data_IF_738124100143
#
_entry.id   IF_738124100143
#
_cell.length_a   1.000
_cell.length_b   1.000
_cell.length_c   1.000
_cell.angle_alpha   90.00
_cell.angle_beta   90.00
_cell.angle_gamma   90.00
#
_symmetry.space_group_name_H-M   'P 1'
#
loop_
_entity.id
_entity.type
_entity.pdbx_description
1 polymer ?
#
# COMPACT_ATOMS: atom_id res chain seq x y z
N UNK A 1 0.57 -26.55 5.70
CA UNK A 1 -0.30 -25.67 4.20
C UNK A 1 -1.84 -25.03 4.70
N UNK A 2 -2.24 -24.18 3.91
CA UNK A 2 -3.84 -23.88 4.14
C UNK A 2 -4.11 -24.72 3.25
N UNK A 3 -5.66 -25.73 3.85
CA UNK A 3 -6.93 -25.91 3.19
C UNK A 3 -7.39 -25.07 1.88
N UNK A 4 -7.18 -25.41 0.90
CA UNK A 4 -8.02 -24.48 0.00
C UNK A 4 -9.82 -24.45 -0.02
N UNK A 5 -10.06 -25.61 0.38
CA UNK A 5 -11.42 -25.74 0.41
C UNK A 5 -11.74 -25.14 1.52
N UNK A 6 -11.64 -25.54 2.92
CA UNK A 6 -11.38 -24.60 4.18
C UNK A 6 -11.63 -23.02 3.80
N UNK A 7 -11.11 -22.23 2.82
CA UNK A 7 -11.05 -20.96 2.66
C UNK A 7 -11.94 -20.52 1.56
N UNK A 8 -12.34 -21.71 0.84
CA UNK A 8 -13.52 -21.16 -0.26
C UNK A 8 -14.75 -21.67 0.90
N UNK A 9 -15.35 -21.60 1.92
CA UNK A 9 -16.46 -22.15 2.41
C UNK A 9 -16.11 -23.36 2.95
N UNK A 10 -16.07 -24.40 3.42
CA UNK A 10 -15.86 -25.60 3.53
C UNK A 10 -15.76 -26.75 2.61
N UNK A 11 -14.80 -27.75 3.30
CA UNK A 11 -13.68 -28.44 3.40
C UNK A 11 -14.69 -29.65 3.83
N UNK A 12 -15.13 -31.15 2.81
CA UNK A 12 -15.41 -32.14 3.36
C UNK A 12 -14.86 -33.14 3.67
N UNK A 13 -13.39 -33.15 3.69
CA UNK A 13 -12.83 -34.16 4.39
C UNK A 13 -12.68 -33.86 6.42
N UNK A 14 -12.89 -32.97 6.54
CA UNK A 14 -13.36 -32.53 8.25
C UNK A 14 -11.52 -32.55 8.88
N UNK A 15 -12.02 -33.67 10.06
CA UNK A 15 -10.37 -33.77 10.87
C UNK A 15 -9.40 -34.87 9.84
N UNK A 16 -9.93 -36.02 8.95
CA UNK A 16 -9.16 -36.19 8.02
C UNK A 16 -8.38 -35.32 6.92
N UNK A 17 -8.60 -34.56 6.78
CA UNK A 17 -7.75 -33.69 5.87
C UNK A 17 -6.37 -33.01 6.30
N UNK A 18 -5.33 -33.63 5.25
CA UNK A 18 -3.91 -33.45 5.93
C UNK A 18 -3.61 -31.73 5.51
N UNK A 19 -4.34 -30.74 5.53
CA UNK A 19 -4.13 -29.79 5.15
C UNK A 19 -4.92 -28.39 6.78
N UNK A 20 -4.58 -27.36 6.45
CA UNK A 20 -5.01 -26.62 7.43
C UNK A 20 -5.86 -26.16 7.40
N UNK A 21 -6.91 -26.39 8.64
CA UNK A 21 -8.18 -25.50 8.46
C UNK A 21 -8.25 -24.03 9.45
N UNK A 22 -7.27 -23.96 10.11
CA UNK A 22 -7.46 -22.77 11.15
C UNK A 22 -7.30 -21.25 9.90
N UNK A 23 -7.76 -20.37 10.93
CA UNK A 23 -7.64 -18.96 10.17
C UNK A 23 -6.60 -18.54 9.56
N UNK A 24 -6.05 -18.19 8.03
CA UNK A 24 -4.98 -18.35 7.76
C UNK A 24 -5.46 -16.58 6.97
N UNK A 25 -4.40 -15.46 7.76
CA UNK A 25 -4.49 -14.22 6.80
C UNK A 25 -4.22 -14.50 5.56
N UNK A 26 -4.73 -14.01 5.06
CA UNK A 26 -4.17 -13.94 3.45
C UNK A 26 -2.97 -12.90 3.86
N UNK A 27 -1.60 -13.78 2.61
CA UNK A 27 -0.45 -13.16 2.39
C UNK A 27 -0.93 -11.62 2.01
N UNK A 28 -0.50 -10.78 2.53
CA UNK A 28 -0.24 -9.27 1.89
C UNK A 28 0.02 -9.21 0.51
N UNK A 29 -0.70 -8.54 -0.28
CA UNK A 29 -0.36 -8.55 -1.88
C UNK A 29 0.98 -7.70 -1.98
N UNK A 30 1.98 -8.43 -2.58
CA UNK A 30 3.20 -7.62 -3.01
C UNK A 30 3.16 -7.56 -4.31
N UNK A 31 4.03 -6.13 -4.64
CA UNK A 31 4.14 -6.20 -6.40
C UNK A 31 4.47 -7.75 -6.95
N UNK A 32 4.49 -7.76 -8.31
CA UNK A 32 5.54 -8.87 -8.71
C UNK A 32 6.46 -8.24 -9.35
N UNK A 33 7.45 -9.04 -9.87
CA UNK A 33 8.47 -8.43 -10.42
C UNK A 33 8.66 -7.68 -11.91
N UNK A 34 7.43 -7.91 -12.08
CA UNK A 34 6.71 -6.74 -13.62
C UNK A 34 6.58 -5.16 -13.11
N UNK A 35 5.63 -5.44 -12.20
CA UNK A 35 5.21 -4.40 -11.41
C UNK A 35 6.26 -3.43 -10.61
N UNK A 36 7.10 -4.46 -10.43
CA UNK A 36 7.99 -3.32 -9.77
C UNK A 36 8.82 -2.91 -10.52
N UNK A 37 9.52 -3.49 -12.04
CA UNK A 37 9.93 -3.28 -12.82
C UNK A 37 9.46 -1.85 -13.49
N UNK A 38 7.98 -1.66 -13.94
CA UNK A 38 7.55 -0.66 -13.81
C UNK A 38 7.42 0.62 -13.52
N UNK A 39 7.50 0.49 -12.12
CA UNK A 39 7.36 1.34 -10.63
C UNK A 39 8.65 2.15 -10.96
N UNK A 40 10.09 1.57 -11.22
CA UNK A 40 11.38 1.81 -11.40
C UNK A 40 11.64 2.27 -12.47
N UNK A 41 11.00 2.31 -13.10
CA UNK A 41 11.19 2.83 -14.59
C UNK A 41 10.70 4.28 -15.22
N UNK A 42 9.03 4.35 -13.98
CA UNK A 42 8.47 5.76 -13.75
C UNK A 42 9.68 6.65 -13.79
N UNK A 43 9.46 7.88 -14.25
CA UNK A 43 9.71 9.01 -13.10
C UNK A 43 9.29 9.62 -12.02
N UNK A 44 9.74 10.23 -11.54
CA UNK A 44 9.19 10.63 -9.91
C UNK A 44 7.96 11.15 -10.09
N UNK A 45 7.32 11.96 -10.86
CA UNK A 45 6.56 12.90 -11.33
C UNK A 45 5.09 11.33 -11.82
N UNK A 46 5.30 10.73 -12.53
CA UNK A 46 4.84 9.70 -12.91
C UNK A 46 4.17 8.80 -11.87
N UNK A 47 4.96 8.48 -11.14
CA UNK A 47 4.72 7.57 -9.63
C UNK A 47 4.20 7.86 -9.03
N UNK A 48 4.25 9.59 -8.43
CA UNK A 48 3.65 10.26 -7.53
C UNK A 48 2.31 10.42 -7.91
N UNK A 49 2.16 10.58 -9.33
CA UNK A 49 0.77 11.47 -10.15
C UNK A 49 0.00 9.85 -10.15
N UNK A 50 0.30 8.60 -9.87
CA UNK A 50 -0.08 7.26 -9.91
C UNK A 50 -0.49 6.94 -8.36
N UNK A 51 0.41 7.74 -7.44
CA UNK A 51 0.66 6.73 -5.95
C UNK A 51 0.02 7.66 -4.74
N UNK A 52 0.22 9.24 -4.74
CA UNK A 52 -0.52 9.84 -3.70
C UNK A 52 -1.97 10.19 -3.79
N UNK A 53 -2.68 10.01 -5.15
CA UNK A 53 -3.95 10.13 -5.33
C UNK A 53 -4.83 8.66 -4.52
N UNK A 54 -3.82 7.94 -4.52
CA UNK A 54 -4.27 6.15 -3.72
C UNK A 54 -4.09 6.36 -2.40
N UNK A 55 -2.92 7.07 -2.01
CA UNK A 55 -3.26 7.31 -0.26
C UNK A 55 -3.88 8.53 0.00
N UNK A 56 -4.04 9.67 -0.63
CA UNK A 56 -4.92 10.47 -0.25
C UNK A 56 -6.34 9.70 0.23
N UNK A 57 -6.75 9.09 -1.12
CA UNK A 57 -8.11 8.51 -0.75
C UNK A 57 -8.04 7.48 0.38
N UNK A 58 -6.93 6.93 0.39
CA UNK A 58 -7.10 5.44 1.76
C UNK A 58 -6.87 6.40 3.06
N UNK A 59 -6.54 7.22 2.98
CA UNK A 59 -6.31 8.44 4.05
C UNK A 59 -7.37 9.04 4.43
N UNK A 60 -8.38 9.36 3.58
CA UNK A 60 -9.71 10.30 3.96
C UNK A 60 -10.69 9.08 4.19
N UNK A 61 -10.69 7.66 3.82
CA UNK A 61 -11.51 6.65 3.58
C UNK A 61 -11.29 6.27 4.98
N UNK A 62 -10.06 5.23 5.20
CA UNK A 62 -9.79 5.11 6.78
C UNK A 62 -10.04 5.81 8.17
N UNK A 63 -10.83 5.72 9.26
CA UNK A 63 -10.84 6.42 10.61
C UNK A 63 -9.27 6.42 11.08
N UNK A 64 -8.12 7.34 9.94
CA UNK A 64 -6.96 7.84 10.19
C UNK A 64 -7.16 8.97 10.84
N UNK A 65 -6.01 9.28 12.00
CA UNK A 65 -5.81 10.59 12.69
C UNK A 65 -5.94 12.08 11.69
N UNK A 66 -6.67 13.02 12.18
CA UNK A 66 -6.09 14.54 11.37
C UNK A 66 -4.37 14.50 11.13
N UNK A 67 -3.97 14.25 12.27
CA UNK A 67 -2.74 14.11 12.51
C UNK A 67 -1.85 13.31 11.20
N UNK A 68 -3.03 12.36 10.71
CA UNK A 68 -1.82 11.44 9.77
C UNK A 68 -2.22 11.99 8.28
N UNK A 69 -3.28 12.34 8.18
CA UNK A 69 -3.50 13.45 6.96
C UNK A 69 -3.18 14.62 6.75
N UNK A 70 -2.37 15.31 8.07
CA UNK A 70 -1.68 16.43 7.80
C UNK A 70 -0.08 16.26 7.41
N UNK A 71 0.62 14.89 8.56
CA UNK A 71 1.51 14.63 7.81
C UNK A 71 1.84 14.29 6.44
N UNK A 72 0.76 13.70 5.75
CA UNK A 72 0.64 13.58 4.56
C UNK A 72 0.23 14.53 3.69
N UNK A 73 0.08 15.49 3.50
CA UNK A 73 -0.15 16.33 3.30
C UNK A 73 1.35 17.38 3.50
N UNK A 74 2.16 17.34 4.06
CA UNK A 74 3.33 18.11 4.24
C UNK A 74 4.38 17.19 3.67
N UNK A 75 4.59 15.75 3.27
CA UNK A 75 5.12 15.43 2.40
C UNK A 75 5.04 15.66 1.20
N UNK A 76 3.31 15.83 0.72
CA UNK A 76 2.99 16.34 -0.98
C UNK A 76 3.01 17.75 -0.88
N UNK A 77 3.22 19.15 -0.29
CA UNK A 77 3.76 20.02 -0.34
C UNK A 77 5.50 20.12 -0.26
N UNK A 78 6.03 19.16 0.71
CA UNK A 78 8.11 19.13 -0.04
C UNK A 78 8.01 18.62 -0.90
N UNK A 79 7.41 17.80 -1.54
CA UNK A 79 8.11 17.21 -2.79
C UNK A 79 8.09 18.10 -3.93
N UNK A 80 6.94 18.71 -4.10
CA UNK A 80 7.05 19.58 -5.64
C UNK A 80 6.32 19.66 -6.02
N UNK A 81 5.59 17.81 -6.29
CA UNK A 81 4.99 17.42 -6.97
C UNK A 81 3.29 17.98 -7.65
N UNK A 82 3.96 18.26 -8.83
CA UNK A 82 1.91 19.02 -9.53
C UNK A 82 1.12 17.70 -8.92
N UNK A 83 0.04 17.08 -8.28
CA UNK A 83 -1.10 16.86 -7.91
C UNK A 83 -2.19 16.57 -9.07
N UNK A 84 -1.65 16.62 -9.70
CA UNK A 84 -2.63 16.30 -11.08
C UNK A 84 -1.98 16.51 -12.39
N UNK A 85 -0.42 16.45 -12.29
CA UNK A 85 -0.07 15.90 -13.83
C UNK A 85 -0.60 14.71 -13.90
N UNK A 86 -1.67 14.31 -14.53
CA UNK A 86 -2.38 13.55 -15.36
C UNK A 86 -1.25 12.49 -15.72
N UNK A 87 -1.91 10.94 -15.43
CA UNK A 87 -0.59 9.85 -16.20
C UNK A 87 -0.95 10.09 -17.65
N UNK A 88 -0.25 10.28 -18.60
CA UNK A 88 -0.22 10.29 -19.74
C UNK A 88 -0.93 8.63 -20.11
N UNK A 89 -2.08 9.04 -20.42
CA UNK A 89 -3.16 8.24 -20.75
C UNK A 89 -2.56 5.96 -20.71
N UNK A 90 -3.15 5.46 -19.48
CA UNK A 90 -2.64 4.18 -18.95
C UNK A 90 -2.79 3.14 -20.22
N UNK A 91 -1.42 2.72 -20.56
CA UNK A 91 -1.58 1.47 -21.32
C UNK A 91 -2.43 -0.16 -19.91
N UNK A 92 -2.63 -0.78 -20.97
CA UNK A 92 -3.32 -1.70 -20.49
C UNK A 92 -2.52 -2.93 -19.01
N UNK A 93 -0.94 -2.49 -18.81
CA UNK A 93 -0.65 -2.89 -17.89
C UNK A 93 -0.54 -1.92 -16.47
N UNK A 94 -0.34 -0.66 -17.14
CA UNK A 94 -0.41 0.40 -16.02
C UNK A 94 -2.10 0.30 -15.12
N UNK A 95 -3.21 -0.31 -15.52
CA UNK A 95 -4.33 -0.54 -15.31
C UNK A 95 -4.29 -2.04 -14.06
N UNK A 96 -3.15 -2.34 -14.28
CA UNK A 96 -2.74 -3.70 -13.59
C UNK A 96 -2.51 -3.40 -12.39
N UNK A 97 -1.53 -2.86 -12.38
CA UNK A 97 -1.05 -1.66 -11.49
C UNK A 97 -1.33 -0.99 -10.38
N UNK A 98 -1.90 -0.13 -11.31
CA UNK A 98 -3.10 0.81 -10.34
C UNK A 98 -4.28 0.01 -8.83
N UNK A 99 -4.66 -1.45 -9.78
CA UNK A 99 -5.30 -2.62 -9.42
C UNK A 99 -4.46 -3.11 -8.25
N UNK A 100 -3.03 -3.62 -8.35
CA UNK A 100 -2.72 -4.15 -7.29
C UNK A 100 -2.14 -2.79 -6.21
N UNK A 101 -2.07 -1.78 -6.43
CA UNK A 101 -1.47 -1.03 -5.26
C UNK A 101 -3.07 -0.40 -4.66
N UNK A 102 -4.24 -0.79 -5.39
CA UNK A 102 -5.13 0.01 -4.47
C UNK A 102 -5.84 -1.54 -3.59
N UNK A 103 -5.05 -2.38 -3.99
CA UNK A 103 -5.05 -3.39 -3.20
C UNK A 103 -4.20 -4.08 -2.25
N UNK A 104 -2.93 -3.16 -2.01
CA UNK A 104 -2.05 -3.56 -0.93
C UNK A 104 -2.44 -2.67 0.26
N UNK A 105 -1.62 -3.27 1.16
CA UNK A 105 -1.84 -2.12 2.77
C UNK A 105 -1.96 -0.73 2.31
N UNK A 106 -2.05 0.02 3.48
CA UNK A 106 -1.98 1.38 3.56
C UNK A 106 -0.37 1.75 3.80
N UNK A 107 -0.17 0.79 4.85
CA UNK A 107 1.57 0.51 5.06
C UNK A 107 2.52 -0.38 3.89
N UNK A 108 2.24 -0.73 3.66
CA UNK A 108 3.05 -1.42 2.49
C UNK A 108 3.00 -0.37 0.96
N UNK A 109 1.75 0.31 0.75
CA UNK A 109 1.73 1.26 -0.03
C UNK A 109 3.10 2.34 0.39
N UNK A 110 2.57 2.44 1.49
CA UNK A 110 3.57 3.67 2.08
C UNK A 110 5.19 3.89 2.07
N UNK A 111 5.46 2.82 2.52
CA UNK A 111 6.86 1.95 2.16
C UNK A 111 7.09 2.37 1.20
N UNK A 112 6.31 1.46 0.05
CA UNK A 112 6.61 1.44 -1.68
C UNK A 112 6.97 3.58 -1.86
N UNK A 113 6.36 3.81 -1.52
CA UNK A 113 6.60 5.33 -1.86
C UNK A 113 7.99 6.11 -1.21
N UNK A 114 8.07 5.53 0.20
CA UNK A 114 9.47 5.96 0.93
C UNK A 114 10.37 5.74 0.03
N UNK A 115 10.46 4.45 -0.22
CA UNK A 115 11.74 3.80 -1.10
C UNK A 115 11.95 4.47 -2.34
N UNK A 116 10.67 5.23 -3.13
CA UNK A 116 11.02 5.50 -4.47
C UNK A 116 11.31 7.03 -4.33
N UNK A 117 10.50 7.84 -3.30
CA UNK A 117 10.94 9.38 -2.68
C UNK A 117 12.04 9.64 -1.92
N UNK A 118 12.98 9.05 -1.34
CA UNK A 118 13.97 9.01 -0.63
C UNK A 118 15.13 9.65 -1.53
N UNK A 119 14.69 9.85 -2.16
CA UNK A 119 15.75 10.56 -3.78
C UNK A 119 15.01 12.22 -3.87
N UNK A 120 14.14 12.77 -2.95
CA UNK A 120 13.25 14.08 -2.63
C UNK A 120 14.23 14.43 -1.60
N UNK A 121 14.59 13.73 -0.65
CA UNK A 121 15.48 14.57 0.80
C UNK A 121 14.97 13.97 1.79
N UNK A 122 16.23 14.40 2.78
CA UNK A 122 15.95 13.38 4.15
C UNK A 122 14.53 14.03 5.34
N UNK A 123 14.45 14.95 4.77
CA UNK A 123 13.13 15.47 5.31
C UNK A 123 11.75 14.83 4.93
N UNK A 124 11.76 14.63 3.41
CA UNK A 124 10.56 14.15 3.02
C UNK A 124 10.91 12.52 3.84
N UNK A 125 11.69 11.94 4.02
CA UNK A 125 12.20 10.19 4.46
C UNK A 125 11.85 10.54 5.87
N UNK A 126 12.37 10.68 6.17
CA UNK A 126 11.84 11.04 8.15
C UNK A 126 10.53 11.07 8.25
N UNK A 127 9.87 12.06 7.45
CA UNK A 127 8.09 12.10 7.41
C UNK A 127 7.42 11.14 6.90
N UNK A 128 8.16 10.56 6.35
CA UNK A 128 7.52 8.88 5.54
C UNK A 128 7.59 8.19 6.97
N UNK A 129 8.81 8.10 7.52
CA UNK A 129 8.75 7.45 8.82
C UNK A 129 8.03 7.83 9.58
N UNK A 130 7.72 8.64 10.54
CA UNK A 130 6.90 9.25 11.08
C UNK A 130 5.36 8.91 10.94
N UNK A 131 4.97 9.07 9.71
CA UNK A 131 3.54 8.24 9.36
C UNK A 131 3.38 6.97 9.66
N UNK A 132 4.50 6.24 9.33
CA UNK A 132 4.76 4.85 9.40
C UNK A 132 4.33 4.16 11.18
N UNK A 133 5.05 5.00 11.70
CA UNK A 133 5.51 4.94 12.63
C UNK A 133 3.88 5.05 13.58
N UNK A 134 3.38 6.53 13.33
CA UNK A 134 1.80 6.81 13.98
C UNK A 134 0.84 5.33 13.36
N UNK A 135 1.07 4.83 12.01
CA UNK A 135 -0.08 3.95 11.85
C UNK A 135 0.16 2.94 12.33
N UNK A 136 1.45 2.65 12.72
CA UNK A 136 1.83 1.14 13.11
C UNK A 136 1.74 1.29 14.87
N UNK A 137 1.50 2.62 15.74
CA UNK A 137 0.81 2.28 17.07
C UNK A 137 -0.08 2.30 17.39
N UNK A 138 -1.54 2.97 16.26
CA UNK A 138 -3.17 2.50 15.92
C UNK A 138 -3.41 1.29 15.71
N UNK A 139 -2.28 -0.01 15.20
CA UNK A 139 -3.05 -0.80 14.68
C UNK A 139 -2.58 -2.30 16.01
N UNK A 140 -1.86 -1.92 16.82
CA UNK A 140 -1.88 -2.66 18.42
C UNK A 140 -2.93 -2.90 18.86
N UNK A 141 -3.80 -4.39 18.61
CA UNK A 141 -4.89 -4.31 19.31
C UNK A 141 -5.05 -4.50 20.67
N UNK A 142 -5.49 -3.28 21.65
CA UNK A 142 -5.80 -3.56 22.71
C UNK A 142 -5.54 -4.96 23.35
N UNK A 143 -4.77 -5.29 24.01
CA UNK A 143 -4.83 -6.67 24.91
C UNK A 143 -5.75 -6.33 25.98
N UNK A 144 -7.16 -6.78 25.43
CA UNK A 144 -8.36 -6.93 27.32
C UNK A 144 -8.09 -8.92 27.05
#
# INVERSE_FOLDING_TARGET
RPCLYIAAGACNNGSSCDYCHMGHTKRPIHLDKRHREQLRNMTKEEWAGLVLPILQRRLEASDNSTESKEMFASIVTQCDIPIGSAPVIPQRSQRMLVLTLRSMSLKALISAVRSSLAQCGDQVEATFDALLHHLRMRTMPSLQ
#
